data_IF_068824444178
#
_entry.id   IF_068824444178
#
_cell.length_a   1.000
_cell.length_b   1.000
_cell.length_c   1.000
_cell.angle_alpha   90.00
_cell.angle_beta   90.00
_cell.angle_gamma   90.00
#
_symmetry.space_group_name_H-M   'P 1'
#
loop_
_entity.id
_entity.type
_entity.pdbx_description
1 polymer ?
#
# COMPACT_ATOMS: atom_id res chain seq x y z
N UNK A 1 -5.36 16.08 -7.96
CA UNK A 1 -5.13 15.14 -7.06
C UNK A 1 -5.88 13.74 -7.44
N UNK A 2 -7.17 13.57 -8.57
CA UNK A 2 -7.87 12.70 -9.52
C UNK A 2 -6.05 11.63 -9.83
N UNK A 3 -5.74 12.27 -10.92
CA UNK A 3 -4.52 11.15 -11.85
C UNK A 3 -4.02 10.23 -10.44
N UNK A 4 -3.10 11.01 -9.21
CA UNK A 4 -2.72 10.62 -8.41
C UNK A 4 -3.34 9.80 -7.61
N UNK A 5 -4.80 9.73 -7.07
CA UNK A 5 -5.36 8.98 -6.68
C UNK A 5 -6.20 7.75 -7.03
N UNK A 6 -6.13 8.06 -8.51
CA UNK A 6 -6.80 6.63 -9.54
C UNK A 6 -5.89 5.63 -10.01
N UNK A 7 -5.03 6.58 -10.33
CA UNK A 7 -3.42 5.34 -10.42
C UNK A 7 -3.21 4.83 -9.34
N UNK A 8 -3.01 5.36 -8.52
CA UNK A 8 -2.21 4.50 -7.35
C UNK A 8 -2.71 3.23 -6.91
N UNK A 9 -4.05 3.54 -6.53
CA UNK A 9 -5.21 2.87 -6.36
C UNK A 9 -5.62 1.70 -6.79
N UNK A 10 -5.39 1.72 -8.11
CA UNK A 10 -5.55 0.60 -9.01
C UNK A 10 -4.63 -0.36 -9.25
N UNK A 11 -3.29 0.61 -9.19
CA UNK A 11 -1.99 -0.41 -8.87
C UNK A 11 -1.64 -1.22 -7.86
N UNK A 12 -1.92 -0.37 -6.59
CA UNK A 12 -2.15 -0.93 -5.49
C UNK A 12 -3.01 -2.30 -5.43
N UNK A 13 -4.36 -2.02 -5.70
CA UNK A 13 -5.19 -3.14 -5.83
C UNK A 13 -4.98 -4.59 -6.82
N UNK A 14 -4.08 -4.44 -8.02
CA UNK A 14 -3.82 -5.12 -9.07
C UNK A 14 -2.43 -5.94 -8.67
N UNK A 15 -1.90 -5.05 -7.55
CA UNK A 15 -0.37 -5.57 -6.55
C UNK A 15 -1.18 -6.65 -6.00
N UNK A 16 -2.14 -6.33 -5.23
CA UNK A 16 -2.65 -6.84 -3.69
C UNK A 16 -3.36 -8.57 -4.11
N UNK A 17 -4.40 -8.30 -5.24
CA UNK A 17 -4.90 -9.60 -6.15
C UNK A 17 -3.84 -10.80 -6.47
N UNK A 18 -3.39 -10.04 -7.10
CA UNK A 18 -1.71 -10.69 -7.89
C UNK A 18 -1.59 -11.64 -6.87
N UNK A 19 -0.86 -11.21 -5.62
CA UNK A 19 -0.12 -11.37 -4.64
C UNK A 19 -1.13 -12.81 -3.92
N UNK A 20 -2.38 -11.97 -3.36
CA UNK A 20 -3.38 -13.21 -3.07
C UNK A 20 -3.52 -13.88 -3.45
N UNK A 21 -4.04 -13.97 -5.36
CA UNK A 21 -3.90 -15.66 -6.29
C UNK A 21 -2.85 -16.32 -6.38
N UNK A 22 -1.27 -15.90 -6.73
CA UNK A 22 -0.13 -16.87 -5.91
C UNK A 22 0.25 -16.94 -4.76
N UNK A 23 -0.79 -16.52 -3.63
CA UNK A 23 -0.53 -17.30 -1.88
C UNK A 23 -1.93 -17.67 -1.71
N UNK A 24 -2.43 -18.88 -2.30
CA UNK A 24 -3.66 -19.37 -1.84
C UNK A 24 -3.72 -19.56 -0.31
N UNK A 25 -3.19 -20.01 0.54
CA UNK A 25 -2.99 -19.67 2.06
C UNK A 25 -3.72 -18.74 2.51
N UNK A 26 -3.13 -17.60 1.83
CA UNK A 26 -3.40 -15.92 2.42
C UNK A 26 -4.86 -15.93 1.80
N UNK A 27 -4.88 -16.16 0.59
CA UNK A 27 -6.58 -15.57 0.14
C UNK A 27 -7.76 -16.27 0.84
N UNK A 28 -7.29 -17.90 1.22
CA UNK A 28 -8.13 -18.52 1.86
C UNK A 28 -8.14 -17.98 3.39
N UNK A 29 -7.58 -17.58 4.17
CA UNK A 29 -7.39 -16.58 5.49
C UNK A 29 -8.38 -14.91 5.40
N UNK A 30 -7.71 -14.30 4.33
CA UNK A 30 -9.02 -12.86 3.94
C UNK A 30 -9.89 -13.63 3.75
N UNK A 31 -10.32 -14.49 2.81
CA UNK A 31 -11.74 -14.82 2.82
C UNK A 31 -12.48 -15.13 3.99
N UNK A 32 -12.06 -16.37 4.95
CA UNK A 32 -12.06 -16.71 6.04
C UNK A 32 -12.98 -15.13 6.90
N UNK A 33 -11.67 -14.30 7.24
CA UNK A 33 -11.72 -12.70 8.28
C UNK A 33 -13.05 -12.72 7.60
N UNK A 34 -13.47 -12.02 6.17
CA UNK A 34 -14.15 -11.38 5.55
C UNK A 34 -15.31 -12.01 6.08
N UNK A 35 -15.61 -13.09 5.63
CA UNK A 35 -17.00 -14.25 6.09
C UNK A 35 -17.06 -14.34 7.53
N UNK A 36 -16.53 -14.22 8.07
CA UNK A 36 -16.21 -13.72 9.77
C UNK A 36 -16.93 -12.62 10.67
N UNK A 37 -16.33 -11.55 10.01
CA UNK A 37 -16.67 -10.32 10.46
C UNK A 37 -17.51 -9.56 9.44
N UNK A 38 -18.00 -9.73 8.28
CA UNK A 38 -19.00 -8.84 7.84
C UNK A 38 -20.03 -10.54 6.87
N UNK A 39 -19.79 -11.45 7.09
CA UNK A 39 -20.64 -11.88 6.35
C UNK A 39 -20.85 -12.16 4.79
N UNK A 40 -22.26 -12.82 4.33
CA UNK A 40 -21.83 -13.19 2.97
C UNK A 40 -23.48 -12.56 2.27
N UNK A 41 -24.41 -11.76 3.38
CA UNK A 41 -25.48 -10.84 2.81
C UNK A 41 -25.37 -9.55 2.94
N UNK A 42 -24.42 -8.75 3.62
CA UNK A 42 -23.86 -7.61 3.44
C UNK A 42 -22.74 -7.03 2.91
N UNK A 43 -22.83 -5.64 2.06
CA UNK A 43 -21.70 -5.26 1.79
C UNK A 43 -20.62 -4.78 3.19
N UNK A 44 -19.48 -4.80 2.86
CA UNK A 44 -18.60 -4.14 4.12
C UNK A 44 -18.64 -2.77 3.89
N UNK A 45 -18.63 -2.45 4.89
CA UNK A 45 -18.44 -0.56 5.07
C UNK A 45 -17.29 -0.23 6.00
N UNK A 46 -16.82 1.07 6.36
CA UNK A 46 -15.83 1.27 6.54
C UNK A 46 -15.60 1.11 7.74
N UNK A 47 -16.61 0.91 8.74
CA UNK A 47 -16.54 1.16 10.10
C UNK A 47 -16.07 -0.91 10.40
N UNK A 48 -16.09 -1.75 9.03
CA UNK A 48 -15.98 -3.13 9.56
C UNK A 48 -14.32 -3.55 9.23
N UNK A 49 -13.43 -2.13 9.11
CA UNK A 49 -12.04 -2.27 8.50
C UNK A 49 -11.39 -2.29 9.89
N UNK A 50 -12.02 -2.10 10.87
CA UNK A 50 -11.30 -2.37 12.14
C UNK A 50 -11.08 -3.80 12.42
N UNK A 51 -11.88 -4.10 12.04
CA UNK A 51 -12.19 -6.10 12.67
C UNK A 51 -11.56 -6.62 11.53
N UNK A 52 -10.69 -6.09 10.46
CA UNK A 52 -10.29 -7.37 9.26
C UNK A 52 -8.69 -6.59 9.41
N UNK A 53 -8.19 -7.29 10.65
CA UNK A 53 -7.43 -7.26 10.76
C UNK A 53 -5.80 -7.62 9.83
N UNK A 54 -6.52 -9.06 9.15
CA UNK A 54 -5.76 -9.94 8.37
C UNK A 54 -5.63 -9.01 7.30
N UNK A 55 -6.63 -8.81 6.77
CA UNK A 55 -7.18 -7.98 5.16
C UNK A 55 -5.81 -6.67 5.07
N UNK A 56 -5.78 -6.00 6.14
CA UNK A 56 -4.94 -4.53 6.67
C UNK A 56 -3.19 -4.93 6.31
N UNK A 57 -2.82 -6.09 7.37
CA UNK A 57 -1.84 -7.04 6.84
C UNK A 57 -1.77 -6.95 5.67
N UNK A 58 -2.57 -7.72 4.98
CA UNK A 58 -2.48 -7.81 3.55
C UNK A 58 -2.08 -6.92 2.60
N UNK A 59 -2.77 -5.77 2.80
CA UNK A 59 -2.63 -4.77 2.40
C UNK A 59 -0.99 -3.85 2.67
N UNK A 60 -0.32 -4.08 3.73
CA UNK A 60 0.47 -3.49 4.30
C UNK A 60 1.75 -4.32 3.46
N UNK A 61 1.36 -5.71 3.25
CA UNK A 61 2.61 -6.38 2.99
C UNK A 61 2.77 -6.35 1.67
N UNK A 62 1.55 -5.91 0.87
CA UNK A 62 1.46 -5.69 -0.64
C UNK A 62 2.19 -4.37 -1.16
N UNK A 63 2.02 -3.06 -0.44
CA UNK A 63 3.20 -2.02 -0.17
C UNK A 63 4.01 -2.43 -0.06
N UNK A 64 4.55 -3.11 1.12
CA UNK A 64 5.98 -3.25 1.37
C UNK A 64 6.79 -4.23 0.31
N UNK A 65 5.85 -4.98 -0.30
CA UNK A 65 6.87 -5.98 -1.31
C UNK A 65 6.89 -4.90 -2.45
N UNK A 66 5.77 -4.40 -2.95
CA UNK A 66 5.32 -3.22 -4.59
C UNK A 66 5.37 -2.47 -3.92
N UNK A 67 5.91 -1.27 -3.20
CA UNK A 67 5.68 -0.03 -3.46
C UNK A 67 5.13 0.58 -4.82
N UNK A 68 3.74 1.21 -4.72
CA UNK A 68 3.63 1.87 -6.24
C UNK A 68 4.58 2.85 -6.25
N UNK A 69 5.32 3.92 -5.42
CA UNK A 69 6.34 4.38 -6.02
C UNK A 69 7.88 3.69 -5.27
N UNK A 70 8.30 3.51 -6.02
CA UNK A 70 9.63 2.38 -5.19
C UNK A 70 10.50 3.17 -5.07
N UNK A 71 11.04 4.81 -5.85
CA UNK A 71 11.75 5.36 -5.64
C UNK A 71 11.39 7.05 -4.60
N UNK A 72 9.81 6.87 -4.53
CA UNK A 72 9.49 8.50 -4.31
C UNK A 72 9.52 9.25 -5.13
N UNK A 73 9.11 10.41 -5.02
CA UNK A 73 8.95 11.62 -5.69
C UNK A 73 10.42 12.24 -5.60
N UNK A 74 11.27 12.37 -6.65
CA UNK A 74 12.63 13.46 -6.61
C UNK A 74 12.55 14.18 -5.51
N UNK A 75 13.09 14.44 -4.76
CA UNK A 75 13.59 15.36 -3.60
C UNK A 75 14.71 16.78 -3.68
N UNK A 76 14.58 17.62 -3.43
CA UNK A 76 15.67 18.64 -3.45
C UNK A 76 15.84 19.38 -2.15
N UNK A 77 17.28 19.49 -1.26
CA UNK A 77 17.40 19.96 -0.27
C UNK A 77 17.20 21.66 -0.36
N UNK A 78 16.24 22.24 0.06
CA UNK A 78 16.35 23.75 0.00
C UNK A 78 17.62 24.60 0.86
N UNK A 79 18.41 24.09 1.40
CA UNK A 79 19.52 24.52 1.61
C UNK A 79 20.56 23.53 1.57
N UNK A 80 22.02 24.17 1.54
CA UNK A 80 22.89 23.00 2.13
C UNK A 80 23.24 22.09 3.24
N UNK A 81 23.34 20.71 3.34
CA UNK A 81 23.15 20.12 4.27
C UNK A 81 24.07 18.96 4.02
N UNK A 82 24.11 18.08 5.36
CA UNK A 82 24.88 16.95 5.37
C UNK A 82 23.87 15.89 5.14
N UNK A 83 24.12 14.47 4.78
CA UNK A 83 22.96 13.49 4.89
C UNK A 83 24.07 12.54 5.22
N UNK A 84 24.50 11.63 6.21
CA UNK A 84 25.05 10.01 6.23
C UNK A 84 26.79 10.99 5.89
N UNK A 85 27.14 11.88 6.84
CA UNK A 85 28.66 12.29 6.15
C UNK A 85 29.16 13.19 5.22
N UNK A 86 27.79 13.00 4.04
CA UNK A 86 27.94 13.99 2.55
C UNK A 86 27.34 14.88 2.70
N UNK A 87 28.66 16.09 1.82
CA UNK A 87 27.51 16.95 1.85
C UNK A 87 26.94 16.96 0.45
N UNK A 88 25.48 17.97 1.04
CA UNK A 88 24.52 18.05 -0.53
C UNK A 88 24.16 19.62 -0.38
N UNK A 89 25.38 20.18 -1.74
CA UNK A 89 24.94 21.27 -2.31
C UNK A 89 24.33 22.09 -2.61
N UNK A 90 23.76 22.72 -2.68
CA UNK A 90 22.46 23.24 -3.85
C UNK A 90 23.48 23.77 -4.97
N UNK A 91 23.32 22.78 -6.33
CA UNK A 91 23.17 23.28 -7.60
C UNK A 91 22.48 23.81 -7.58
N UNK A 92 22.49 25.47 -8.51
CA UNK A 92 21.08 25.83 -9.19
C UNK A 92 21.04 25.62 -10.00
N UNK A 93 20.05 25.01 -11.04
CA UNK A 93 19.86 24.46 -12.39
C UNK A 93 19.16 25.58 -13.26
#
# INVERSE_FOLDING_TARGET
MLVAGSETSATAMECALSLLLNHPEAMHKTKVEIDTYVGQDQLLIEQDIAKLKYLQNVITETLRLYPVAPLMILHESSNDCNVGGFSLLITKI
#
